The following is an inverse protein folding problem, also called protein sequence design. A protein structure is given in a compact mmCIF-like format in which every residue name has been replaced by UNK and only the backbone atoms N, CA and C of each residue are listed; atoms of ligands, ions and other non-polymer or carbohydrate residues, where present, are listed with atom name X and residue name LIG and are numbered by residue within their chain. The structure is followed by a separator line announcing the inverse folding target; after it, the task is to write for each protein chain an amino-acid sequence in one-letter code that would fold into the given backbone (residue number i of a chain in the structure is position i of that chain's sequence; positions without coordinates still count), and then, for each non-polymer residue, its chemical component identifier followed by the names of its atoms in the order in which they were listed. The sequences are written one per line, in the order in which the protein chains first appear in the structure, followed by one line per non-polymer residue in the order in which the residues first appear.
data_IF_576998718277
#
_entry.id   IF_576998718277
#
_cell.length_a   1.000
_cell.length_b   1.000
_cell.length_c   1.000
_cell.angle_alpha   90.00
_cell.angle_beta   90.00
_cell.angle_gamma   90.00
#
_symmetry.space_group_name_H-M   'P 1'
#
loop_
_entity.id
_entity.type
_entity.pdbx_description
1 polymer ?
#
# COMPACT_ATOMS: atom_id res chain seq x y z
N UNK A 1 3.99 10.02 -13.12
CA UNK A 1 4.79 9.31 -11.37
C UNK A 1 3.13 8.80 -10.82
N UNK A 2 2.42 7.45 -11.10
CA UNK A 2 1.62 6.74 -10.87
C UNK A 2 1.97 6.37 -9.12
N UNK A 3 1.42 6.50 -7.60
CA UNK A 3 1.78 6.22 -6.62
C UNK A 3 0.31 5.58 -6.08
N UNK A 4 0.21 4.03 -5.78
CA UNK A 4 -0.61 3.66 -5.52
C UNK A 4 -0.49 2.79 -4.21
N UNK A 5 -1.67 3.15 -2.99
CA UNK A 5 -1.89 1.82 -1.66
C UNK A 5 -2.48 1.02 -2.33
N UNK A 6 -1.84 0.14 -1.02
CA UNK A 6 -2.94 -1.06 -0.82
C UNK A 6 -3.32 -1.32 0.66
N UNK A 7 -4.43 -1.13 1.05
CA UNK A 7 -4.65 -1.34 2.40
C UNK A 7 -5.40 -1.86 2.65
N UNK A 8 -6.45 -2.14 3.92
CA UNK A 8 -7.20 -2.62 4.16
C UNK A 8 -8.22 -1.28 5.01
N UNK A 9 -7.86 0.15 5.04
CA UNK A 9 -8.71 1.31 5.09
C UNK A 9 -8.45 2.66 4.61
N UNK A 10 -8.53 1.86 2.41
CA UNK A 10 -8.14 2.74 1.18
C UNK A 10 -8.95 4.51 1.40
N UNK A 11 -10.23 4.45 2.50
CA UNK A 11 -10.71 5.69 2.21
C UNK A 11 -9.97 7.33 3.25
N UNK A 12 -8.71 6.44 4.11
CA UNK A 12 -8.17 7.83 4.91
C UNK A 12 -7.34 8.30 4.06
N UNK A 13 -7.11 8.36 2.38
CA UNK A 13 -5.94 8.50 1.64
C UNK A 13 -6.06 9.75 1.09
N UNK A 14 -7.25 9.72 0.35
CA UNK A 14 -7.71 10.79 -0.46
C UNK A 14 -8.06 12.28 0.35
N UNK A 15 -8.39 12.55 1.37
CA UNK A 15 -8.68 13.53 1.96
C UNK A 15 -7.02 13.94 2.33
N UNK A 16 -6.55 13.64 2.63
CA UNK A 16 -4.68 13.98 2.97
C UNK A 16 -3.96 14.42 1.54
N UNK A 17 -4.11 13.51 0.09
CA UNK A 17 -4.10 13.97 -0.79
C UNK A 17 -4.27 14.76 -1.43
N UNK A 18 -5.74 15.35 -0.91
CA UNK A 18 -6.05 16.54 -1.62
C UNK A 18 -5.60 17.94 -1.47
N UNK A 19 -5.76 17.65 0.13
CA UNK A 19 -5.07 19.27 0.59
C UNK A 19 -4.17 19.98 0.25
N UNK A 20 -3.67 20.97 0.67
CA UNK A 20 -2.55 22.05 0.68
C UNK A 20 -1.68 21.42 -0.51
N UNK A 21 -0.14 21.75 -0.17
CA UNK A 21 0.83 21.63 -1.49
C UNK A 21 0.70 19.83 -2.32
N UNK A 22 0.16 18.71 -1.41
CA UNK A 22 0.01 17.33 -1.76
C UNK A 22 -1.59 17.89 -2.90
N UNK A 23 -2.24 18.45 -2.76
CA UNK A 23 -3.82 18.68 -3.29
C UNK A 23 -2.91 19.63 -4.63
N UNK A 24 -2.57 20.58 -4.80
CA UNK A 24 -1.86 21.19 -5.62
C UNK A 24 -0.66 20.38 -6.45
N UNK A 25 -0.65 19.37 -6.27
CA UNK A 25 1.00 18.50 -7.25
C UNK A 25 -0.32 17.54 -7.85
N UNK A 26 -1.24 17.46 -7.17
CA UNK A 26 -2.35 16.17 -7.52
C UNK A 26 -2.59 16.73 -9.06
N UNK A 27 -3.44 18.09 -8.68
CA UNK A 27 -4.04 18.95 -9.97
C UNK A 27 -3.34 19.50 -10.92
N UNK A 28 -2.29 19.55 -10.45
CA UNK A 28 -1.29 20.36 -11.59
C UNK A 28 -0.66 18.81 -12.16
N UNK A 29 -0.66 18.10 -12.36
CA UNK A 29 -0.64 16.56 -12.77
C UNK A 29 0.61 16.03 -12.26
N UNK A 30 1.38 16.79 -11.36
CA UNK A 30 2.63 15.71 -11.03
C UNK A 30 2.93 14.58 -10.64
N UNK A 31 1.83 14.10 -10.22
CA UNK A 31 1.53 13.06 -10.01
C UNK A 31 0.01 12.12 -9.63
N UNK A 32 -0.18 10.97 -10.26
CA UNK A 32 -1.30 10.43 -10.14
C UNK A 32 -1.74 9.58 -8.92
N UNK A 33 -2.70 8.82 -8.34
CA UNK A 33 -2.89 8.39 -7.15
C UNK A 33 -4.16 7.08 -7.08
N UNK A 34 -3.91 6.42 -6.89
CA UNK A 34 -4.91 5.37 -6.91
C UNK A 34 -4.86 4.46 -5.65
N UNK A 35 -5.81 4.21 -4.58
CA UNK A 35 -5.99 3.63 -3.62
C UNK A 35 -6.74 2.21 -3.86
N UNK A 36 -6.35 1.01 -3.34
CA UNK A 36 -6.59 -0.28 -3.55
C UNK A 36 -7.09 -0.61 -1.94
N UNK A 37 -8.18 -1.20 -1.79
CA UNK A 37 -8.54 -2.41 -0.79
C UNK A 37 -7.96 -2.98 -0.63
N UNK A 38 -7.30 -4.11 -0.08
CA UNK A 38 -6.83 -5.13 0.22
C UNK A 38 -7.77 -6.43 0.17
N UNK A 39 -9.43 -6.05 0.82
CA UNK A 39 -10.28 -7.01 0.52
C UNK A 39 -10.98 -7.61 -0.52
N UNK A 40 -10.50 -7.15 -1.62
CA UNK A 40 -10.58 -6.70 -3.32
C UNK A 40 -10.25 -8.28 -3.72
N UNK A 41 -9.49 -8.53 -2.99
CA UNK A 41 -8.30 -10.11 -3.16
C UNK A 41 -8.76 -11.22 -2.46
N UNK A 42 -9.55 -10.85 -1.08
CA UNK A 42 -10.86 -11.84 -0.32
C UNK A 42 -11.18 -12.77 -1.46
N UNK A 43 -12.00 -13.98 -1.16
CA UNK A 43 -12.66 -14.65 -1.85
C UNK A 43 -13.81 -15.27 -0.36
N UNK A 44 -13.58 -15.22 0.78
CA UNK A 44 -14.17 -15.55 1.76
C UNK A 44 -15.41 -14.50 2.23
N UNK A 45 -16.62 -15.30 2.66
CA UNK A 45 -18.14 -14.13 2.80
C UNK A 45 -17.27 -12.82 3.66
N UNK A 46 -16.42 -12.85 4.59
CA UNK A 46 -15.85 -12.26 5.78
C UNK A 46 -15.28 -10.86 5.05
N UNK A 47 -15.04 -11.22 3.81
CA UNK A 47 -13.59 -10.56 3.41
C UNK A 47 -12.17 -10.52 4.34
N UNK A 48 -11.75 -11.64 4.93
CA UNK A 48 -11.03 -11.43 6.50
C UNK A 48 -9.87 -11.09 5.50
N UNK A 49 -8.58 -10.30 6.29
CA UNK A 49 -7.19 -10.10 5.80
C UNK A 49 -6.53 -10.36 6.99
N UNK A 50 -7.08 -10.54 7.93
CA UNK A 50 -6.33 -10.96 9.22
C UNK A 50 -6.17 -12.16 9.61
N UNK A 51 -5.35 -12.84 10.65
CA UNK A 51 -5.28 -14.30 11.17
C UNK A 51 -4.88 -14.09 12.28
N UNK A 52 -4.83 -15.09 13.54
CA UNK A 52 -3.99 -15.50 14.60
C UNK A 52 -2.93 -15.27 14.19
N UNK A 53 -2.00 -14.97 15.49
CA UNK A 53 -0.87 -15.33 15.97
C UNK A 53 -0.26 -16.71 15.76
N UNK A 54 0.75 -16.96 15.20
CA UNK A 54 1.71 -18.28 14.97
C UNK A 54 1.86 -18.45 16.60
N UNK A 55 1.46 -20.18 16.93
CA UNK A 55 2.03 -19.99 18.67
C UNK A 55 0.56 -19.58 19.68
N UNK A 56 -0.25 -18.70 19.13
CA UNK A 56 -0.95 -18.12 20.13
C UNK A 56 -0.26 -16.55 20.38
N UNK A 57 -0.91 -16.42 21.21
CA UNK A 57 -0.47 -15.00 21.54
C UNK A 57 -2.02 -13.51 21.44
N UNK A 58 -1.32 -12.24 21.62
CA UNK A 58 -1.88 -11.22 21.29
C UNK A 58 -1.87 -10.43 19.88
N UNK A 59 -3.09 -9.87 19.39
CA UNK A 59 -2.60 -9.22 18.61
C UNK A 59 -2.93 -10.10 16.63
N UNK A 60 -3.16 -9.90 15.28
CA UNK A 60 -3.49 -10.27 14.97
C UNK A 60 -2.53 -10.31 13.72
N UNK A 61 -2.42 -11.10 12.33
CA UNK A 61 -1.11 -11.03 11.46
C UNK A 61 -2.18 -10.72 10.16
N UNK A 62 -1.51 -9.83 9.15
CA UNK A 62 -2.02 -9.56 8.36
C UNK A 62 -2.04 -11.18 7.43
N UNK A 63 -3.00 -11.40 6.57
CA UNK A 63 -3.22 -12.91 5.91
C UNK A 63 -2.12 -13.05 4.66
N UNK A 64 -1.36 -13.18 4.32
CA UNK A 64 -0.43 -13.19 3.42
C UNK A 64 -0.64 -13.19 2.05
N UNK A 65 -2.07 -14.74 1.77
CA UNK A 65 -2.83 -15.01 0.35
C UNK A 65 -3.31 -13.42 -0.20
N UNK A 66 -3.78 -12.66 0.20
CA UNK A 66 -4.85 -11.42 0.14
C UNK A 66 -3.65 -10.74 -1.02
N UNK A 67 -2.76 -10.13 0.51
CA UNK A 67 -1.00 -9.68 -0.36
C UNK A 67 -0.75 -9.86 -1.62
N UNK A 68 -0.21 -11.47 -1.54
CA UNK A 68 0.26 -12.05 -2.78
C UNK A 68 -0.33 -12.20 -4.07
N UNK A 69 -2.06 -11.90 -4.06
CA UNK A 69 -2.77 -11.90 -5.38
C UNK A 69 -2.99 -10.46 -5.55
N UNK A 70 -2.96 -9.42 -4.91
CA UNK A 70 -2.62 -8.02 -4.90
C UNK A 70 -1.67 -7.95 -5.91
N UNK A 71 -0.70 -7.74 -5.19
CA UNK A 71 0.29 -7.81 -6.13
C UNK A 71 0.71 -8.61 -7.37
N UNK A 72 -0.07 -9.59 -7.29
CA UNK A 72 -0.11 -10.23 -8.79
C UNK A 72 -0.92 -9.10 -9.73
N UNK A 73 -2.14 -9.38 -9.55
CA UNK A 73 -3.35 -8.80 -10.05
C UNK A 73 -2.37 -7.17 -10.74
N UNK A 74 -1.94 -6.27 -9.55
CA UNK A 74 -1.59 -4.68 -10.10
C UNK A 74 -0.19 -4.64 -10.17
N UNK A 75 0.88 -5.96 -10.61
CA UNK A 75 1.61 -5.96 -11.12
C UNK A 75 1.47 -6.25 -12.44
N UNK A 76 0.66 -6.89 -13.03
CA UNK A 76 0.16 -6.95 -14.16
C UNK A 76 -1.00 -5.75 -14.99
N UNK A 77 -1.12 -4.58 -14.51
CA UNK A 77 -1.83 -3.71 -14.49
C UNK A 77 -1.08 -2.09 -15.50
N UNK A 78 0.24 -2.69 -15.89
CA UNK A 78 0.78 -1.86 -16.59
C UNK A 78 2.29 -2.23 -15.82
N UNK A 79 2.98 -0.80 -16.21
CA UNK A 79 4.72 -0.94 -15.76
C UNK A 79 4.83 -1.47 -14.80
N UNK A 80 5.53 -2.14 -13.89
CA UNK A 80 5.87 -3.11 -12.84
C UNK A 80 6.10 -2.01 -11.88
N UNK A 81 5.28 -1.88 -10.81
CA UNK A 81 5.59 -1.14 -9.59
C UNK A 81 6.78 -1.65 -8.51
N UNK A 82 7.15 -0.41 -8.08
CA UNK A 82 8.13 -0.98 -7.29
C UNK A 82 7.52 -0.90 -6.17
N UNK A 83 7.60 -1.88 -5.25
CA UNK A 83 6.54 -2.42 -3.68
C UNK A 83 7.20 -1.72 -2.93
N UNK A 84 7.09 -1.09 -1.97
CA UNK A 84 7.30 -0.10 -0.50
C UNK A 84 6.40 -1.26 0.55
N UNK A 85 6.85 -2.02 1.21
CA UNK A 85 6.59 -2.36 2.30
C UNK A 85 6.90 -2.11 3.59
N UNK A 86 5.90 -0.85 4.18
CA UNK A 86 5.97 -0.49 5.69
C UNK A 86 6.30 -1.61 7.09
N UNK A 87 7.32 -1.23 7.21
CA UNK A 87 7.51 -2.50 8.40
C UNK A 87 8.62 -1.50 9.45
N UNK A 88 8.07 -1.97 10.89
CA UNK A 88 8.90 -1.65 12.00
C UNK A 88 10.68 -2.33 11.81
N UNK A 89 10.79 -3.14 11.21
CA UNK A 89 12.02 -3.93 10.97
C UNK A 89 12.84 -3.25 9.51
N UNK A 90 12.21 -2.31 8.75
CA UNK A 90 12.49 -2.00 7.50
C UNK A 90 13.63 -0.56 8.11
N UNK A 91 14.34 -0.68 6.71
CA UNK A 91 15.56 0.80 6.53
C UNK A 91 14.41 1.99 6.78
N UNK A 92 15.10 2.67 7.88
CA UNK A 92 14.61 4.00 7.40
C UNK A 92 14.51 4.36 6.77
N UNK A 93 13.18 5.30 6.45
CA UNK A 93 12.45 6.54 5.81
C UNK A 93 14.15 7.59 5.59
N UNK A 94 14.69 8.10 4.27
CA UNK A 94 15.41 9.41 4.53
C UNK A 94 15.57 9.87 2.95
N UNK A 95 15.99 11.16 2.82
CA UNK A 95 15.63 12.10 2.24
C UNK A 95 16.59 11.32 0.71
N UNK A 96 17.39 10.29 0.91
CA UNK A 96 17.72 9.57 -0.38
C UNK A 96 16.60 8.99 -0.38
N UNK A 97 16.34 7.85 0.16
CA UNK A 97 14.99 7.09 -0.53
C UNK A 97 14.21 7.93 -0.94
N UNK A 98 13.43 8.76 -0.46
CA UNK A 98 12.67 9.94 -1.02
C UNK A 98 13.30 9.97 -2.86
N UNK A 99 14.58 10.35 -3.30
CA UNK A 99 14.75 10.61 -4.11
C UNK A 99 14.68 9.35 -4.96
N UNK A 100 15.39 8.37 -4.66
CA UNK A 100 15.01 7.08 -5.26
C UNK A 100 13.63 6.83 -5.91
N UNK A 101 12.81 6.82 -4.60
CA UNK A 101 11.30 6.78 -5.32
C UNK A 101 11.08 7.63 -6.08
N UNK A 102 11.18 8.68 -6.06
CA UNK A 102 10.73 10.08 -7.01
C UNK A 102 11.16 9.76 -8.44
N UNK A 103 12.08 8.48 -8.83
CA UNK A 103 12.64 8.30 -10.14
C UNK A 103 12.02 7.01 -10.70
N UNK A 104 11.11 6.21 -9.76
CA UNK A 104 10.07 5.32 -10.04
C UNK A 104 9.22 6.06 -11.15
N UNK A 105 8.40 4.74 -11.83
CA UNK A 105 7.50 5.73 -12.82
C UNK A 105 6.04 5.03 -11.89
N UNK A 106 5.75 4.15 -11.03
CA UNK A 106 4.93 3.59 -10.51
C UNK A 106 5.23 3.11 -8.98
N UNK A 107 4.78 3.74 -8.12
CA UNK A 107 5.21 3.02 -6.92
C UNK A 107 4.40 2.59 -5.79
N UNK A 108 4.01 1.21 -5.47
CA UNK A 108 2.90 0.44 -4.81
C UNK A 108 3.79 0.10 -3.32
N UNK A 109 2.53 1.39 -2.45
CA UNK A 109 2.74 1.23 -0.81
C UNK A 109 1.68 0.44 -0.42
N UNK A 110 2.76 -0.73 0.04
CA UNK A 110 1.81 -1.94 0.98
C UNK A 110 1.63 -1.64 2.35
N UNK A 111 0.69 -0.86 3.19
CA UNK A 111 0.62 -0.59 4.29
C UNK A 111 -0.43 -1.48 5.19
N UNK A 112 0.21 -1.72 5.84
CA UNK A 112 0.13 -3.07 7.35
C UNK A 112 -0.65 -2.39 8.03
N UNK A 113 -1.84 -2.79 8.86
CA UNK A 113 -2.36 -2.33 10.02
C UNK A 113 -2.17 -3.40 11.44
N UNK A 114 -1.98 -4.47 10.93
CA UNK A 114 -1.30 -5.69 12.27
C UNK A 114 0.05 -5.86 12.08
N UNK A 115 -0.02 -6.97 13.29
CA UNK A 115 1.82 -7.45 13.46
C UNK A 115 2.15 -8.30 12.40
N UNK A 116 3.63 -7.92 12.14
CA UNK A 116 4.47 -8.94 11.01
C UNK A 116 3.54 -8.43 9.61
#
# INVERSE_FOLDING_TARGET
MLFETLSVIPEVFDPYLDASIMGRARRAGVFDFLSHDLRDWTHDRHRTVDDAPFGGGQGMLMKPAPVFEALDDLSSRGPRPHVVFFSPCGVPYDQRAAERLAREERVLLVCGRYEG
#
